data_IF_422865858668
#
_entry.id   IF_422865858668
#
_cell.length_a   1.000
_cell.length_b   1.000
_cell.length_c   1.000
_cell.angle_alpha   90.00
_cell.angle_beta   90.00
_cell.angle_gamma   90.00
#
_symmetry.space_group_name_H-M   'P 1'
#
loop_
_entity.id
_entity.type
_entity.pdbx_description
1 polymer ?
#
# COMPACT_ATOMS: atom_id res chain seq x y z
N UNK A 1 40.16 -19.52 -41.70
CA UNK A 1 41.11 -20.03 -40.98
C UNK A 1 41.72 -19.40 -40.10
N UNK A 2 41.55 -18.82 -38.52
CA UNK A 2 41.16 -20.23 -37.68
C UNK A 2 40.59 -19.39 -36.55
N UNK A 3 39.19 -19.06 -35.58
CA UNK A 3 38.75 -19.76 -34.84
C UNK A 3 39.53 -19.36 -33.54
N UNK A 4 38.11 -18.85 -32.92
CA UNK A 4 38.57 -18.89 -31.38
C UNK A 4 38.95 -17.27 -30.84
N UNK A 5 38.23 -17.14 -29.78
CA UNK A 5 37.05 -17.29 -28.73
C UNK A 5 36.69 -16.28 -27.96
N UNK A 6 35.31 -16.65 -27.70
CA UNK A 6 34.45 -16.23 -26.47
C UNK A 6 34.43 -15.59 -25.35
N UNK A 7 34.54 -14.57 -24.90
CA UNK A 7 34.27 -14.42 -23.31
C UNK A 7 33.13 -13.91 -22.70
N UNK A 8 32.21 -14.57 -22.56
CA UNK A 8 31.22 -14.47 -21.94
C UNK A 8 30.99 -13.53 -20.30
N UNK A 9 31.54 -12.83 -19.90
CA UNK A 9 31.48 -12.04 -18.75
C UNK A 9 30.27 -12.08 -17.98
N UNK A 10 29.49 -12.67 -16.77
CA UNK A 10 28.55 -12.96 -16.35
C UNK A 10 26.96 -12.00 -16.13
N UNK A 11 26.11 -12.14 -16.64
CA UNK A 11 24.67 -11.81 -15.79
C UNK A 11 24.78 -12.55 -13.96
N UNK A 12 25.06 -11.51 -13.12
CA UNK A 12 24.38 -11.24 -12.27
C UNK A 12 23.03 -10.89 -12.50
N UNK A 13 22.03 -12.54 -12.49
CA UNK A 13 20.69 -12.14 -12.69
C UNK A 13 20.21 -11.85 -11.08
N UNK A 14 19.46 -10.42 -11.02
CA UNK A 14 18.75 -10.17 -10.03
C UNK A 14 17.47 -10.92 -9.59
N UNK A 15 17.75 -11.64 -8.51
CA UNK A 15 16.73 -13.00 -7.80
C UNK A 15 15.38 -12.14 -7.80
N UNK A 16 14.94 -12.32 -9.05
CA UNK A 16 13.48 -12.10 -9.09
C UNK A 16 12.58 -12.82 -8.03
N UNK A 17 12.02 -12.35 -7.33
CA UNK A 17 11.28 -12.75 -5.68
C UNK A 17 9.57 -13.71 -6.42
N UNK A 18 9.93 -13.52 -7.57
CA UNK A 18 8.21 -13.75 -8.51
C UNK A 18 8.28 -15.93 -8.91
N UNK A 19 9.40 -16.59 -7.60
CA UNK A 19 9.37 -17.49 -7.94
C UNK A 19 8.49 -18.32 -6.32
N UNK A 20 7.31 -18.27 -6.05
CA UNK A 20 7.41 -19.36 -5.58
C UNK A 20 5.52 -19.02 -5.41
N UNK A 21 4.70 -18.90 -6.58
CA UNK A 21 3.10 -19.23 -6.50
C UNK A 21 2.95 -20.06 -7.33
N UNK A 22 3.36 -21.93 -7.47
CA UNK A 22 2.95 -22.70 -7.93
C UNK A 22 1.44 -23.05 -7.57
N UNK A 23 0.65 -22.85 -9.14
CA UNK A 23 -0.49 -23.67 -9.10
C UNK A 23 -0.08 -25.31 -8.31
N UNK A 24 -0.89 -25.78 -7.89
CA UNK A 24 -0.94 -27.38 -8.17
C UNK A 24 -2.62 -27.18 -8.55
N UNK A 25 -2.49 -27.84 -9.92
CA UNK A 25 -3.63 -28.31 -10.69
C UNK A 25 -3.81 -29.91 -10.51
N UNK A 26 -4.08 -30.58 -9.68
CA UNK A 26 -4.15 -32.20 -10.13
C UNK A 26 -3.68 -32.97 -8.65
N UNK A 27 -4.27 -33.21 -7.66
CA UNK A 27 -3.91 -34.71 -7.18
C UNK A 27 -5.59 -35.21 -6.40
N UNK A 28 -6.13 -36.02 -7.28
CA UNK A 28 -7.37 -36.49 -6.59
C UNK A 28 -6.95 -37.92 -6.07
N UNK A 29 -6.56 -37.59 -5.24
CA UNK A 29 -6.13 -39.18 -4.16
C UNK A 29 -7.19 -39.81 -3.46
N UNK A 30 -8.26 -41.04 -3.50
CA UNK A 30 -8.83 -41.00 -2.20
C UNK A 30 -8.42 -41.22 -1.15
N UNK A 31 -8.78 -40.44 -0.07
CA UNK A 31 -8.19 -40.51 1.38
C UNK A 31 -8.99 -41.66 2.10
N UNK A 32 -8.21 -42.71 2.26
CA UNK A 32 -8.92 -44.10 3.38
C UNK A 32 -9.55 -43.39 4.52
N UNK A 33 -10.18 -43.73 4.17
CA UNK A 33 -11.34 -43.25 5.69
C UNK A 33 -11.30 -44.37 6.83
N UNK A 34 -10.26 -43.93 7.68
CA UNK A 34 -10.04 -44.60 9.47
C UNK A 34 -11.53 -44.26 10.06
N UNK A 35 -11.66 -45.12 10.89
CA UNK A 35 -13.00 -45.13 12.03
C UNK A 35 -13.21 -43.42 12.34
N UNK A 36 -14.11 -42.86 12.99
CA UNK A 36 -13.94 -41.47 13.51
C UNK A 36 -13.21 -41.56 14.67
N UNK A 37 -12.51 -40.80 14.82
CA UNK A 37 -11.67 -40.26 16.08
C UNK A 37 -13.07 -39.82 17.58
N UNK A 38 -12.75 -39.66 18.47
CA UNK A 38 -14.09 -39.88 19.28
C UNK A 38 -14.20 -38.24 19.58
N UNK A 39 -15.38 -37.65 19.64
CA UNK A 39 -15.00 -36.34 19.98
C UNK A 39 -14.59 -35.90 20.96
N UNK A 40 -13.70 -34.42 20.44
CA UNK A 40 -13.00 -34.27 21.75
C UNK A 40 -13.23 -33.97 23.08
N UNK A 41 -13.33 -34.27 24.39
CA UNK A 41 -13.40 -33.57 25.54
C UNK A 41 -14.51 -32.07 25.20
N UNK A 42 -15.56 -32.27 25.84
CA UNK A 42 -16.02 -30.40 26.31
C UNK A 42 -14.96 -29.81 26.69
N UNK A 43 -14.23 -28.54 25.83
CA UNK A 43 -13.54 -27.40 26.32
C UNK A 43 -13.82 -27.02 27.68
N UNK A 44 -13.21 -27.01 28.55
CA UNK A 44 -13.75 -26.38 29.81
C UNK A 44 -12.99 -24.51 29.63
N UNK A 45 -14.67 -23.78 29.17
CA UNK A 45 -14.52 -22.61 29.14
C UNK A 45 -13.47 -21.85 30.49
N UNK A 46 -11.96 -21.65 29.99
CA UNK A 46 -11.01 -20.96 30.48
C UNK A 46 -11.01 -19.71 30.81
N UNK A 47 -10.91 -19.07 32.04
CA UNK A 47 -10.87 -17.35 32.10
C UNK A 47 -10.09 -17.01 31.15
N UNK A 48 -8.34 -17.56 30.81
CA UNK A 48 -8.05 -17.13 29.64
C UNK A 48 -8.54 -16.82 28.13
N UNK A 49 -9.57 -17.96 27.83
CA UNK A 49 -10.40 -17.86 26.71
C UNK A 49 -11.31 -17.00 26.76
N UNK A 50 -11.89 -16.72 27.90
CA UNK A 50 -13.06 -15.24 27.99
C UNK A 50 -12.40 -14.09 28.26
N UNK A 51 -10.98 -14.12 28.68
CA UNK A 51 -10.15 -12.69 27.97
C UNK A 51 -9.51 -13.12 26.41
N UNK A 52 -9.08 -13.90 26.02
CA UNK A 52 -8.83 -13.69 24.76
C UNK A 52 -9.90 -13.35 23.66
N UNK A 53 -11.47 -13.95 24.28
CA UNK A 53 -12.17 -13.44 23.04
C UNK A 53 -13.10 -12.49 23.33
N UNK A 54 -12.94 -11.66 24.64
CA UNK A 54 -13.90 -10.09 25.04
C UNK A 54 -12.41 -8.96 24.60
N UNK A 55 -10.94 -9.46 24.59
CA UNK A 55 -9.88 -8.71 24.16
C UNK A 55 -10.66 -9.29 22.55
N UNK A 56 -10.92 -10.01 21.74
CA UNK A 56 -10.61 -10.12 20.58
C UNK A 56 -12.03 -9.01 20.11
N UNK A 57 -12.96 -9.05 20.26
CA UNK A 57 -13.86 -8.05 19.89
C UNK A 57 -13.77 -6.35 19.53
N UNK A 58 -13.33 -6.04 20.66
CA UNK A 58 -12.93 -4.46 20.37
C UNK A 58 -11.65 -3.94 19.94
N UNK A 59 -10.55 -5.17 20.05
CA UNK A 59 -9.56 -5.33 19.01
C UNK A 59 -9.43 -5.37 17.55
N UNK A 60 -10.82 -6.30 16.84
CA UNK A 60 -10.58 -6.27 15.94
C UNK A 60 -11.42 -4.71 15.40
N UNK A 61 -12.23 -4.42 15.86
CA UNK A 61 -13.00 -3.21 15.82
C UNK A 61 -11.63 -2.20 15.78
N UNK A 62 -11.05 -1.91 16.75
CA UNK A 62 -10.43 -1.15 16.95
C UNK A 62 -9.22 -1.32 15.60
N UNK A 63 -8.51 -1.75 15.37
CA UNK A 63 -7.86 -2.23 14.05
C UNK A 63 -8.21 -2.29 12.36
N UNK A 64 -9.62 -2.32 12.64
CA UNK A 64 -10.44 -2.28 11.36
C UNK A 64 -11.04 -0.47 11.60
N UNK A 65 -10.78 -0.15 12.30
CA UNK A 65 -11.09 1.49 13.05
C UNK A 65 -9.75 2.11 12.20
N UNK A 66 -9.14 1.69 12.46
CA UNK A 66 -7.17 2.00 12.04
C UNK A 66 -7.15 2.23 10.61
N UNK A 67 -7.58 1.33 10.02
CA UNK A 67 -7.32 0.74 9.00
C UNK A 67 -8.79 1.52 7.56
N UNK A 68 -10.02 1.80 8.33
CA UNK A 68 -10.48 2.58 7.67
C UNK A 68 -10.84 4.32 8.06
N UNK A 69 -10.12 4.43 8.81
CA UNK A 69 -9.57 5.90 9.45
C UNK A 69 -8.24 6.53 8.61
N UNK A 70 -7.45 5.86 8.32
CA UNK A 70 -5.75 6.07 7.73
C UNK A 70 -5.63 5.27 6.67
N UNK A 71 -6.12 4.41 6.69
CA UNK A 71 -5.83 3.29 5.27
C UNK A 71 -6.88 3.60 3.57
N UNK A 72 -6.73 4.68 3.50
CA UNK A 72 -7.61 5.23 2.45
C UNK A 72 -7.22 4.43 1.12
N UNK A 73 -6.16 4.83 1.07
CA UNK A 73 -5.15 4.28 -0.79
C UNK A 73 -5.47 2.93 -0.56
N UNK A 74 -5.17 2.08 1.29
CA UNK A 74 -5.48 0.36 0.50
C UNK A 74 -7.11 -0.21 0.36
N UNK A 75 -7.62 1.09 1.21
CA UNK A 75 -9.15 0.29 1.26
C UNK A 75 -9.90 0.85 -0.05
N UNK A 76 -9.13 1.81 -1.02
CA UNK A 76 -9.73 1.89 -2.03
C UNK A 76 -9.43 1.13 -3.21
N UNK A 77 -8.63 0.52 -2.97
CA UNK A 77 -8.29 -0.99 -3.85
C UNK A 77 -8.25 -1.97 -3.44
N UNK A 78 -9.40 -2.38 -1.97
CA UNK A 78 -9.69 -3.40 -1.22
C UNK A 78 -11.71 -3.06 -1.38
N UNK A 79 -12.00 -2.03 -1.53
CA UNK A 79 -13.52 -1.75 -1.91
C UNK A 79 -14.01 -2.32 -3.20
N UNK A 80 -15.11 -3.41 -2.42
CA UNK A 80 -16.31 -3.84 -3.16
C UNK A 80 -17.42 -2.80 -4.29
N UNK A 81 -17.52 -1.19 -3.16
CA UNK A 81 -18.27 -0.05 -3.58
C UNK A 81 -17.74 1.07 -4.71
N UNK A 82 -18.70 1.14 -5.39
CA UNK A 82 -18.10 2.99 -5.98
C UNK A 82 -17.90 3.71 -4.96
N UNK A 83 -16.66 4.15 -5.24
CA UNK A 83 -15.69 5.21 -4.54
C UNK A 83 -14.95 6.40 -5.59
N UNK A 84 -15.07 7.79 -4.87
CA UNK A 84 -14.54 8.41 -5.34
C UNK A 84 -13.71 9.18 -4.32
N UNK A 85 -12.55 9.24 -4.65
CA UNK A 85 -11.59 10.76 -3.73
C UNK A 85 -11.05 11.35 -4.16
N UNK A 86 -11.18 12.63 -3.65
CA UNK A 86 -10.31 13.78 -3.85
C UNK A 86 -8.98 14.48 -2.90
N UNK A 87 -8.17 14.49 -2.76
CA UNK A 87 -7.41 14.87 -1.68
C UNK A 87 -6.61 16.44 -2.74
N UNK A 88 -6.90 17.63 -1.60
CA UNK A 88 -6.30 18.89 -2.24
C UNK A 88 -5.16 18.77 -0.77
N UNK A 89 -4.10 19.05 -1.44
CA UNK A 89 -3.06 19.12 -0.42
C UNK A 89 -1.88 20.39 -0.37
N UNK A 90 -1.63 21.21 0.24
CA UNK A 90 -0.72 22.09 0.15
C UNK A 90 0.50 21.63 1.00
N UNK A 91 1.42 22.35 0.71
CA UNK A 91 2.92 22.04 1.14
C UNK A 91 3.55 23.35 1.49
N UNK A 92 4.64 23.41 2.28
CA UNK A 92 5.02 24.32 2.78
C UNK A 92 6.32 23.90 3.34
N UNK A 93 7.70 24.38 3.61
CA UNK A 93 8.90 23.94 3.91
C UNK A 93 10.17 22.88 2.77
N UNK A 94 10.24 22.04 3.50
CA UNK A 94 11.29 21.46 2.74
C UNK A 94 11.47 20.61 1.38
N UNK A 95 12.08 21.68 0.11
CA UNK A 95 11.70 21.05 -0.85
C UNK A 95 10.62 21.80 -2.26
N UNK A 96 9.35 22.22 -1.25
CA UNK A 96 8.65 23.13 -2.39
C UNK A 96 7.82 24.24 -1.42
N UNK A 97 8.62 25.23 -2.08
CA UNK A 97 7.95 27.03 -1.78
C UNK A 97 6.66 26.74 -2.28
N UNK A 98 5.56 26.89 -1.17
CA UNK A 98 4.29 26.42 -1.49
C UNK A 98 3.45 26.33 -2.72
N UNK A 99 3.59 24.90 -2.84
CA UNK A 99 3.12 24.35 -3.80
C UNK A 99 1.71 24.07 -3.48
N UNK A 100 0.85 24.06 -4.75
CA UNK A 100 -0.47 23.16 -3.84
C UNK A 100 -1.11 21.67 -5.13
N UNK A 101 -1.21 20.67 -4.67
CA UNK A 101 -1.43 19.68 -5.14
C UNK A 101 -3.16 18.83 -4.82
N UNK A 102 -3.35 18.72 -6.37
CA UNK A 102 -4.68 17.82 -6.10
C UNK A 102 -4.63 16.19 -6.80
N UNK A 103 -5.00 15.41 -6.05
CA UNK A 103 -5.57 14.03 -6.74
C UNK A 103 -6.78 13.68 -6.71
N UNK A 104 -7.44 12.94 -7.72
CA UNK A 104 -8.98 12.63 -7.65
C UNK A 104 -8.61 11.02 -8.01
N UNK A 105 -9.18 10.09 -8.17
CA UNK A 105 -9.34 8.87 -8.11
C UNK A 105 -11.04 8.23 -7.94
N UNK A 106 -11.24 8.10 -9.00
CA UNK A 106 -12.40 6.98 -8.84
C UNK A 106 -12.77 5.39 -9.15
N UNK A 107 -12.97 4.71 -8.20
CA UNK A 107 -13.33 3.04 -8.77
C UNK A 107 -14.94 2.81 -8.90
N UNK A 108 -15.38 2.61 -9.66
CA UNK A 108 -17.01 2.72 -10.25
C UNK A 108 -17.19 1.15 -10.30
N UNK A 109 -17.69 0.71 -9.61
CA UNK A 109 -18.14 -0.77 -10.35
C UNK A 109 -19.34 -0.85 -11.09
N UNK A 110 -18.87 -1.71 -12.21
CA UNK A 110 -20.24 -1.64 -13.19
C UNK A 110 -21.24 -3.00 -13.10
N UNK A 111 -22.62 -3.03 -12.86
CA UNK A 111 -23.62 -3.44 -12.78
C UNK A 111 -23.47 -5.06 -13.33
N UNK A 112 -23.38 -5.00 -14.81
CA UNK A 112 -23.53 -6.22 -15.76
C UNK A 112 -22.48 -6.80 -15.24
N UNK A 113 -21.45 -7.21 -14.71
CA UNK A 113 -20.53 -7.80 -14.53
C UNK A 113 -19.64 -8.81 -13.54
N UNK A 114 -20.93 -9.52 -13.02
CA UNK A 114 -20.95 -9.99 -11.72
C UNK A 114 -20.02 -9.18 -10.75
N UNK A 115 -20.23 -8.32 -10.51
CA UNK A 115 -19.39 -7.75 -9.09
C UNK A 115 -18.01 -7.85 -9.03
N UNK A 116 -17.12 -8.37 -10.47
CA UNK A 116 -15.74 -8.22 -10.53
C UNK A 116 -14.98 -7.14 -10.96
N UNK A 117 -16.12 -6.79 -12.32
CA UNK A 117 -15.44 -5.47 -12.87
C UNK A 117 -15.63 -4.28 -12.83
N UNK A 118 -14.89 -3.74 -12.84
CA UNK A 118 -14.55 -2.28 -12.20
C UNK A 118 -13.94 -1.11 -13.01
N UNK A 119 -14.40 0.24 -13.29
CA UNK A 119 -14.07 1.09 -14.17
C UNK A 119 -13.23 2.11 -13.03
N UNK A 120 -11.90 1.92 -12.97
CA UNK A 120 -11.01 2.89 -12.79
C UNK A 120 -10.81 4.48 -13.39
N UNK A 121 -10.39 5.79 -12.83
CA UNK A 121 -10.06 6.56 -13.07
C UNK A 121 -9.35 7.55 -12.28
N UNK A 122 -7.94 7.36 -12.76
CA UNK A 122 -6.86 8.26 -11.77
C UNK A 122 -6.31 9.43 -12.09
N UNK A 123 -5.94 9.77 -11.45
CA UNK A 123 -4.56 11.00 -11.87
C UNK A 123 -3.14 10.11 -11.00
N UNK A 124 -2.26 10.82 -12.07
CA UNK A 124 -0.97 9.24 -11.96
C UNK A 124 -0.86 8.81 -11.83
N UNK A 125 -0.86 7.52 -13.04
CA UNK A 125 -1.33 6.16 -12.32
C UNK A 125 -0.18 5.74 -12.42
N UNK A 126 1.28 6.13 -12.72
CA UNK A 126 2.43 5.33 -12.62
C UNK A 126 3.56 5.60 -11.57
N UNK A 127 2.68 7.03 -10.70
CA UNK A 127 2.73 7.20 -9.09
C UNK A 127 1.92 6.60 -8.05
N UNK A 128 0.54 5.97 -8.42
CA UNK A 128 -0.33 5.37 -7.69
C UNK A 128 0.36 3.97 -8.24
N UNK A 129 0.59 3.22 -8.86
CA UNK A 129 1.28 2.02 -9.19
C UNK A 129 2.54 1.84 -8.27
N UNK A 130 3.34 2.38 -8.53
CA UNK A 130 4.51 2.41 -7.16
C UNK A 130 3.85 3.33 -5.96
N UNK A 131 4.35 2.19 -4.82
CA UNK A 131 4.08 2.62 -3.30
C UNK A 131 5.15 3.42 -3.43
N UNK A 132 5.25 4.47 -4.10
CA UNK A 132 6.17 5.70 -3.93
C UNK A 132 6.89 5.62 -2.75
N UNK A 133 7.82 5.66 -1.85
CA UNK A 133 8.35 4.92 -0.99
C UNK A 133 7.87 6.59 -0.04
N UNK A 134 8.11 7.79 -0.57
CA UNK A 134 8.04 8.76 0.05
C UNK A 134 6.36 9.13 -0.04
N UNK A 135 5.42 8.28 -0.32
CA UNK A 135 4.08 8.95 -0.74
C UNK A 135 3.45 8.46 0.65
N UNK A 136 3.38 7.50 1.25
CA UNK A 136 2.85 6.78 1.92
C UNK A 136 1.94 7.75 2.96
N UNK A 137 2.60 8.65 3.52
CA UNK A 137 2.32 9.72 4.62
C UNK A 137 2.64 11.12 4.34
N UNK A 138 3.54 11.52 3.46
CA UNK A 138 4.16 12.46 3.16
C UNK A 138 3.88 13.06 1.68
N UNK A 139 4.24 14.30 1.31
CA UNK A 139 4.45 14.71 -0.07
C UNK A 139 5.36 14.19 -0.47
N UNK A 140 5.32 14.13 -1.87
CA UNK A 140 7.20 13.97 -2.59
C UNK A 140 7.93 14.98 -2.71
N UNK A 141 9.25 14.67 -2.51
CA UNK A 141 10.05 15.72 -2.40
C UNK A 141 10.42 16.74 -3.51
N UNK A 142 9.99 15.69 -4.97
CA UNK A 142 9.56 15.79 -6.05
C UNK A 142 8.75 17.06 -6.04
N UNK A 143 9.21 18.43 -6.26
CA UNK A 143 7.99 19.42 -6.99
C UNK A 143 6.47 19.06 -6.68
N UNK A 144 6.01 19.20 -5.56
CA UNK A 144 4.31 18.98 -6.05
C UNK A 144 4.11 19.89 -7.03
N UNK A 145 3.30 19.24 -8.04
CA UNK A 145 3.13 19.85 -9.29
C UNK A 145 1.51 19.14 -9.78
N UNK A 146 0.67 19.91 -10.17
CA UNK A 146 -0.97 19.82 -10.17
C UNK A 146 -0.91 17.84 -11.45
N UNK A 147 -1.29 17.42 -11.27
CA UNK A 147 -1.54 16.25 -12.08
C UNK A 147 -1.26 16.05 -13.61
N UNK A 148 -0.34 15.63 -13.86
CA UNK A 148 0.51 15.53 -15.74
C UNK A 148 -0.15 14.63 -16.20
N UNK A 149 -0.69 13.70 -15.51
CA UNK A 149 -1.74 12.67 -16.33
C UNK A 149 -2.74 12.00 -15.81
N UNK A 150 -3.61 11.56 -16.39
CA UNK A 150 -5.10 10.40 -16.41
C UNK A 150 -5.16 9.33 -16.83
N UNK A 151 -6.15 8.36 -16.52
CA UNK A 151 -5.85 7.28 -16.66
C UNK A 151 -7.30 6.68 -16.68
N UNK A 152 -8.09 6.14 -17.82
CA UNK A 152 -8.35 4.90 -17.09
C UNK A 152 -8.49 3.51 -17.43
N UNK A 153 -8.77 3.08 -16.70
CA UNK A 153 -8.68 1.43 -16.90
C UNK A 153 -9.76 0.77 -16.46
N UNK A 154 -10.09 -0.78 -16.57
CA UNK A 154 -10.75 -1.78 -16.46
C UNK A 154 -10.24 -2.62 -15.78
N UNK A 155 -10.73 -2.54 -14.49
CA UNK A 155 -10.11 -3.44 -12.97
C UNK A 155 -11.09 -4.49 -13.19
N UNK A 156 -10.24 -6.10 -13.32
CA UNK A 156 -10.70 -7.04 -12.71
C UNK A 156 -10.15 -7.82 -11.50
N UNK A 157 -11.51 -7.66 -10.37
CA UNK A 157 -11.13 -8.09 -9.27
C UNK A 157 -11.48 -9.47 -8.66
N UNK A 158 -11.06 -10.27 -7.67
CA UNK A 158 -11.32 -11.63 -7.57
C UNK A 158 -11.18 -12.03 -6.13
N UNK A 159 -11.18 -12.53 -4.81
CA UNK A 159 -10.97 -12.38 -3.77
C UNK A 159 -11.47 -14.26 -3.66
N UNK A 160 -9.79 -14.26 -3.15
CA UNK A 160 -9.91 -16.11 -3.17
C UNK A 160 -9.49 -16.35 -1.22
N UNK A 161 -10.17 -17.37 -0.78
CA UNK A 161 -10.16 -18.24 0.20
C UNK A 161 -9.96 -17.41 1.13
N UNK A 162 -10.78 -16.34 1.42
CA UNK A 162 -11.00 -14.95 2.19
C UNK A 162 -10.26 -14.61 2.28
N UNK A 163 -9.13 -15.05 2.24
CA UNK A 163 -7.66 -13.85 2.35
C UNK A 163 -6.21 -13.78 1.39
N UNK A 164 -6.78 -14.16 0.25
CA UNK A 164 -5.99 -13.61 -1.05
C UNK A 164 -6.89 -12.84 -1.81
N UNK A 165 -6.40 -10.95 -2.04
CA UNK A 165 -7.14 -10.82 -3.07
C UNK A 165 -6.28 -10.64 -4.33
N UNK A 166 -7.25 -10.56 -5.23
CA UNK A 166 -6.23 -10.52 -6.62
C UNK A 166 -6.81 -9.55 -7.43
N UNK A 167 -6.28 -8.23 -8.55
CA UNK A 167 -6.81 -7.57 -9.04
C UNK A 167 -5.97 -7.47 -10.53
N UNK A 168 -6.17 -7.30 -11.43
CA UNK A 168 -6.00 -7.23 -12.74
C UNK A 168 -6.48 -6.00 -13.74
N UNK A 169 -5.32 -4.79 -13.55
CA UNK A 169 -6.17 -3.57 -14.44
C UNK A 169 -5.53 -3.52 -15.79
N UNK A 170 -6.16 -3.03 -16.86
CA UNK A 170 -5.39 -3.03 -18.28
C UNK A 170 -6.55 -1.42 -18.81
N UNK A 171 -5.65 -0.71 -19.12
CA UNK A 171 -5.90 0.76 -19.32
C UNK A 171 -4.76 1.79 -19.94
N UNK A 172 -5.88 2.89 -20.08
CA UNK A 172 -4.87 3.87 -21.39
C UNK A 172 -4.64 5.08 -19.89
N UNK A 173 -3.24 5.35 -20.62
CA UNK A 173 -2.88 6.63 -19.84
C UNK A 173 -2.74 8.08 -20.83
N UNK A 174 -2.97 9.18 -20.40
CA UNK A 174 -3.43 10.16 -21.06
C UNK A 174 -2.25 11.52 -20.89
N UNK A 175 -1.22 11.93 -21.03
CA UNK A 175 -0.35 13.14 -20.68
C UNK A 175 -0.28 14.07 -21.65
N UNK A 176 -1.10 14.99 -21.67
CA UNK A 176 -1.66 15.88 -22.87
C UNK A 176 -2.20 15.10 -24.32
N UNK A 177 -1.39 15.39 -25.06
CA UNK A 177 -1.59 14.70 -26.31
C UNK A 177 -1.22 13.23 -26.47
N UNK A 178 -0.15 12.62 -25.29
CA UNK A 178 0.24 11.38 -25.25
C UNK A 178 -0.65 10.13 -24.85
N UNK A 179 -1.13 9.57 -26.04
CA UNK A 179 -1.98 8.01 -25.22
C UNK A 179 -1.14 7.32 -25.15
N UNK A 180 -0.85 6.19 -24.09
CA UNK A 180 -0.49 5.24 -23.86
C UNK A 180 -1.01 3.80 -23.24
N UNK A 181 -1.13 2.60 -23.37
CA UNK A 181 -1.77 2.07 -22.83
C UNK A 181 -0.40 1.50 -21.15
N UNK A 182 -1.51 0.70 -20.37
CA UNK A 182 -0.51 0.29 -19.44
C UNK A 182 -1.58 -0.83 -18.62
N UNK A 183 -0.62 -1.90 -18.08
CA UNK A 183 -1.13 -2.89 -17.59
C UNK A 183 -0.95 -3.18 -16.02
N UNK A 184 -1.43 -3.30 -14.88
CA UNK A 184 -1.07 -3.75 -13.84
C UNK A 184 -1.71 -5.02 -13.13
N UNK A 185 -1.26 -5.66 -12.36
CA UNK A 185 -1.71 -6.36 -11.62
C UNK A 185 -1.38 -6.78 -10.19
N UNK A 186 -2.29 -6.94 -8.90
CA UNK A 186 -1.85 -6.93 -7.39
C UNK A 186 -2.10 -7.78 -6.97
N UNK A 187 -1.14 -8.74 -5.65
CA UNK A 187 -2.25 -9.70 -5.10
C UNK A 187 -1.83 -9.13 -3.80
N UNK A 188 -2.76 -9.78 -2.91
CA UNK A 188 -2.12 -9.08 -1.10
C UNK A 188 -3.04 -10.33 -1.09
N UNK A 189 -1.88 -10.74 0.52
CA UNK A 189 -2.57 -11.76 1.04
C UNK A 189 -2.34 -11.05 2.52
N UNK A 190 -3.65 -11.31 3.50
CA UNK A 190 -3.60 -11.03 4.73
C UNK A 190 -4.02 -12.15 5.46
N UNK A 191 -3.05 -12.47 6.69
CA UNK A 191 -3.23 -13.65 7.92
C UNK A 191 -3.00 -13.07 9.24
N UNK A 192 -3.86 -13.25 9.96
CA UNK A 192 -3.46 -13.27 11.18
C UNK A 192 -2.44 -14.14 11.73
N UNK A 193 -1.62 -13.40 12.41
CA UNK A 193 -0.32 -14.51 13.04
C UNK A 193 -0.44 -14.21 14.63
N UNK A 194 -1.10 -14.36 15.60
CA UNK A 194 -1.23 -14.76 17.00
C UNK A 194 -1.46 -13.03 17.34
N UNK A 195 -0.82 -11.73 18.13
CA UNK A 195 -1.55 -10.50 18.00
C UNK A 195 -0.54 -9.83 17.00
N UNK A 196 0.16 -11.00 16.08
CA UNK A 196 0.30 -9.53 14.83
C UNK A 196 -0.66 -9.73 13.67
N UNK A 197 -0.98 -9.15 12.87
CA UNK A 197 -1.42 -9.09 11.59
C UNK A 197 -0.75 -9.16 10.36
N UNK A 198 -0.60 -9.79 9.30
CA UNK A 198 0.88 -9.73 8.95
C UNK A 198 0.42 -9.12 7.12
N UNK A 199 0.24 -8.52 6.60
CA UNK A 199 -0.07 -8.11 5.06
C UNK A 199 0.97 -8.36 4.13
N UNK A 200 1.19 -9.01 3.39
CA UNK A 200 1.58 -9.36 1.80
C UNK A 200 1.18 -8.79 0.93
N UNK A 201 1.64 -7.21 -0.04
CA UNK A 201 1.22 -6.92 -0.95
C UNK A 201 2.41 -7.14 -1.79
N UNK A 202 1.84 -7.97 -3.36
CA UNK A 202 2.90 -7.60 -4.29
C UNK A 202 2.10 -7.00 -5.88
N UNK A 203 2.80 -5.74 -6.10
CA UNK A 203 2.12 -5.12 -7.62
C UNK A 203 3.42 -5.46 -8.84
N UNK A 204 2.65 -5.86 -9.67
CA UNK A 204 3.58 -5.88 -11.14
C UNK A 204 2.98 -4.84 -11.89
N UNK A 205 3.58 -4.20 -12.54
CA UNK A 205 3.06 -3.07 -13.51
C UNK A 205 4.07 -2.97 -14.81
N UNK A 206 3.55 -2.28 -15.72
CA UNK A 206 4.19 -1.81 -17.16
C UNK A 206 3.68 -1.08 -17.91
N UNK A 207 4.02 0.47 -17.54
CA UNK A 207 3.80 1.29 -18.34
C UNK A 207 4.76 2.04 -19.60
N UNK A 208 4.29 2.21 -20.72
CA UNK A 208 5.18 2.95 -21.58
C UNK A 208 6.07 3.95 -21.16
N UNK A 209 5.93 5.07 -20.41
CA UNK A 209 6.78 5.67 -20.05
C UNK A 209 8.14 5.35 -18.94
N UNK A 210 7.80 4.35 -18.19
CA UNK A 210 8.35 3.88 -16.72
C UNK A 210 8.89 2.34 -17.40
N UNK A 211 7.99 1.60 -17.81
CA UNK A 211 8.56 0.07 -18.19
C UNK A 211 8.18 -0.48 -17.43
N UNK A 212 8.68 -1.71 -17.02
CA UNK A 212 8.19 -2.83 -16.03
C UNK A 212 8.73 -1.89 -14.85
N UNK A 213 7.63 -2.87 -13.76
CA UNK A 213 8.16 -2.99 -12.29
C UNK A 213 7.56 -3.01 -11.47
N UNK A 214 7.84 -3.79 -10.12
CA UNK A 214 7.70 -4.62 -9.16
C UNK A 214 7.57 -3.73 -7.78
N UNK A 215 6.89 -3.84 -7.15
CA UNK A 215 6.53 -3.73 -5.88
C UNK A 215 6.02 -4.42 -4.84
N UNK A 216 6.59 -4.96 -3.99
CA UNK A 216 6.44 -5.77 -3.30
C UNK A 216 6.47 -4.64 -1.63
N UNK A 217 5.77 -5.30 -0.55
CA UNK A 217 5.55 -4.60 0.76
C UNK A 217 4.71 -5.24 1.74
N UNK A 218 5.31 -5.30 2.54
CA UNK A 218 5.23 -6.19 3.83
C UNK A 218 4.90 -5.10 4.80
N UNK A 219 3.76 -5.28 5.67
CA UNK A 219 2.97 -5.16 6.53
C UNK A 219 2.92 -5.93 8.12
N UNK A 220 3.50 -5.71 9.19
CA UNK A 220 3.39 -5.94 10.56
C UNK A 220 2.62 -5.53 11.51
N UNK A 221 1.65 -5.67 11.46
CA UNK A 221 0.37 -4.82 12.43
C UNK A 221 0.44 -5.50 13.86
N UNK A 222 0.42 -4.44 14.89
CA UNK A 222 -0.04 -4.84 16.20
C UNK A 222 -0.52 -4.17 16.98
N UNK A 223 -2.08 -4.15 17.04
CA UNK A 223 -2.42 -3.42 17.96
C UNK A 223 -1.57 -3.56 19.59
N UNK A 224 -1.77 -2.58 20.29
CA UNK A 224 -0.56 -2.99 21.35
C UNK A 224 -1.77 -2.75 22.85
N UNK A 225 -2.63 -1.61 22.49
CA UNK A 225 -3.78 -1.71 23.54
C UNK A 225 -4.52 -0.70 23.23
N UNK A 226 -6.15 -0.68 23.00
CA UNK A 226 -7.11 0.40 22.83
C UNK A 226 -6.83 1.60 23.68
N UNK A 227 -6.36 2.99 23.06
CA UNK A 227 -6.73 3.40 21.72
C UNK A 227 -5.37 3.74 20.82
N UNK A 228 -4.06 2.30 21.27
CA UNK A 228 -2.80 2.36 20.15
C UNK A 228 -2.60 1.50 19.76
N UNK A 229 -2.12 1.52 18.47
CA UNK A 229 -1.73 0.26 17.45
C UNK A 229 -0.21 0.89 16.74
N UNK A 230 0.49 -0.43 16.80
CA UNK A 230 1.61 -0.67 15.90
C UNK A 230 1.98 -0.90 14.76
N UNK A 231 2.66 -0.33 13.87
CA UNK A 231 2.66 -1.23 12.32
C UNK A 231 4.30 -0.85 11.67
N UNK A 232 4.77 -2.05 11.43
CA UNK A 232 5.91 -1.85 11.00
C UNK A 232 5.68 -2.16 9.37
N UNK A 233 5.96 -1.28 8.31
CA UNK A 233 6.21 -1.51 6.83
C UNK A 233 7.28 -1.30 6.15
N UNK A 234 7.32 -2.66 5.86
CA UNK A 234 8.83 -2.99 4.32
C UNK A 234 8.59 -2.46 2.94
N UNK A 235 8.78 -1.65 2.31
CA UNK A 235 8.62 -1.70 0.82
C UNK A 235 9.81 -1.31 0.16
N UNK A 236 9.40 -2.53 -0.77
CA UNK A 236 10.49 -2.45 -2.02
C UNK A 236 10.23 -2.36 -3.34
N UNK A 237 10.55 -1.43 -4.00
CA UNK A 237 10.01 -1.26 -5.78
C UNK A 237 11.26 -1.54 -6.08
N UNK A 238 10.96 -2.32 -7.77
CA UNK A 238 12.03 -2.41 -8.67
C UNK A 238 11.33 -1.69 -9.67
N UNK A 239 12.74 -1.60 -10.95
CA UNK A 239 12.15 -0.57 -11.99
C UNK A 239 13.61 -1.56 -12.94
N UNK A 240 12.88 -1.92 -13.76
CA UNK A 240 13.64 -2.33 -15.22
C UNK A 240 14.53 -1.54 -15.84
N UNK A 241 14.55 -0.62 -15.97
CA UNK A 241 14.91 0.77 -16.65
C UNK A 241 16.07 1.10 -15.53
N UNK A 242 16.37 1.08 -14.69
CA UNK A 242 17.20 1.72 -13.48
C UNK A 242 18.01 0.62 -12.80
N UNK A 243 16.90 -0.75 -13.11
CA UNK A 243 17.94 -1.84 -12.31
C UNK A 243 18.49 -1.77 -11.12
N UNK A 244 17.60 -0.79 -9.78
CA UNK A 244 17.84 -1.00 -8.94
C UNK A 244 17.00 -1.17 -7.61
N UNK A 245 16.65 -1.36 -6.44
CA UNK A 245 15.53 -0.83 -5.42
C UNK A 245 15.27 0.38 -4.63
N UNK A 246 14.28 0.99 -4.87
CA UNK A 246 14.37 2.10 -3.89
C UNK A 246 13.58 1.09 -2.68
N UNK A 247 14.25 1.37 -1.44
CA UNK A 247 13.75 0.86 -0.05
C UNK A 247 12.92 1.86 1.01
N UNK A 248 12.06 1.19 1.36
CA UNK A 248 11.43 2.33 2.75
C UNK A 248 10.83 0.45 3.81
N UNK A 249 11.44 1.29 5.37
CA UNK A 249 11.21 1.28 6.61
C UNK A 249 10.16 2.23 7.45
N UNK A 250 8.94 1.80 6.90
CA UNK A 250 8.38 2.70 8.12
C UNK A 250 8.05 2.07 9.09
N UNK A 251 8.11 2.60 10.78
CA UNK A 251 7.58 2.43 12.11
C UNK A 251 6.94 3.55 12.59
N UNK A 252 5.16 3.03 12.37
CA UNK A 252 4.04 3.62 12.59
C UNK A 252 3.16 3.41 13.94
N UNK A 253 2.98 4.87 14.66
CA UNK A 253 2.32 4.06 16.25
C UNK A 253 0.73 5.25 15.68
N UNK A 254 -0.11 4.73 15.43
CA UNK A 254 -1.49 5.27 15.61
C UNK A 254 -2.16 5.36 17.14
N UNK A 255 -2.89 6.66 16.93
CA UNK A 255 -3.82 6.44 18.43
C UNK A 255 -4.97 7.37 18.27
N UNK A 256 -5.94 6.53 18.46
CA UNK A 256 -7.62 7.01 18.46
C UNK A 256 -7.92 8.58 19.50
N UNK A 257 -7.99 9.29 19.41
CA UNK A 257 -8.38 10.11 20.58
C UNK A 257 -9.54 10.19 20.22
N UNK A 258 -10.26 10.16 19.68
CA UNK A 258 -12.18 9.68 19.42
C UNK A 258 -12.68 9.78 18.55
N UNK A 259 -13.38 9.88 18.06
CA UNK A 259 -14.48 9.08 16.83
C UNK A 259 -14.27 9.76 16.03
N UNK A 260 -13.77 10.96 16.08
CA UNK A 260 -13.31 12.25 14.79
C UNK A 260 -12.01 12.27 14.55
N UNK A 261 -10.78 12.08 15.88
CA UNK A 261 -9.76 12.68 15.72
C UNK A 261 -9.04 11.40 16.27
N UNK A 262 -7.99 11.30 15.24
CA UNK A 262 -6.62 10.45 15.37
C UNK A 262 -5.34 10.69 15.10
N UNK A 263 -4.29 10.54 15.70
CA UNK A 263 -2.95 10.84 15.86
C UNK A 263 -2.48 9.87 15.11
N UNK A 264 -1.14 9.68 14.23
CA UNK A 264 -0.36 9.21 14.28
C UNK A 264 1.22 9.78 14.10
N UNK A 265 2.10 8.67 14.54
CA UNK A 265 3.43 8.92 14.68
C UNK A 265 4.31 8.23 13.68
N UNK A 266 5.37 8.72 13.08
CA UNK A 266 5.94 7.92 12.00
C UNK A 266 7.35 8.45 11.86
N UNK A 267 8.13 7.08 12.05
CA UNK A 267 9.62 7.27 11.89
C UNK A 267 10.11 6.64 10.25
N UNK A 268 10.80 6.82 9.28
CA UNK A 268 11.01 6.27 8.34
C UNK A 268 11.88 6.48 8.00
N UNK A 269 12.79 5.34 6.59
CA UNK A 269 13.90 5.43 6.42
C UNK A 269 14.03 5.25 4.82
N UNK A 270 14.48 5.85 4.16
CA UNK A 270 14.69 5.59 2.67
C UNK A 270 15.98 5.18 2.27
N UNK A 271 16.38 4.30 1.27
CA UNK A 271 17.00 3.98 0.47
C UNK A 271 17.61 2.99 -0.62
N UNK A 272 18.57 3.48 -1.46
CA UNK A 272 18.70 2.92 -2.91
C UNK A 272 19.37 2.00 -2.69
N UNK A 273 19.54 0.91 -3.82
CA UNK A 273 20.08 -0.53 -3.73
C UNK A 273 21.36 -0.16 -4.62
N UNK A 274 21.47 0.62 -5.34
CA UNK A 274 23.01 0.99 -6.48
C UNK A 274 23.72 2.16 -5.98
N UNK A 275 25.20 2.72 -6.38
CA UNK A 275 25.78 1.36 -6.32
C UNK A 275 26.16 0.65 -5.21
N UNK A 276 25.65 1.26 -3.78
CA UNK A 276 25.62 0.22 -3.16
C UNK A 276 24.48 0.42 -2.41
N UNK A 277 23.97 0.03 -1.00
CA UNK A 277 23.13 0.11 -0.58
C UNK A 277 22.88 1.18 0.23
N UNK A 278 22.66 2.41 0.10
CA UNK A 278 22.86 4.27 0.61
C UNK A 278 21.34 4.41 1.39
N UNK A 279 21.86 4.49 2.52
CA UNK A 279 20.09 5.71 3.21
C UNK A 279 20.43 6.82 2.48
N UNK A 280 19.12 7.11 1.77
CA UNK A 280 19.30 8.81 0.80
C UNK A 280 18.08 9.49 1.83
N UNK A 281 17.56 8.83 2.86
CA UNK A 281 16.97 9.88 3.57
C UNK A 281 16.15 9.16 5.02
N UNK A 282 16.43 10.21 6.02
CA UNK A 282 15.30 9.74 7.65
C UNK A 282 14.07 10.60 7.68
N UNK A 283 12.52 10.72 8.04
CA UNK A 283 12.23 11.27 7.93
C UNK A 283 11.20 11.07 9.30
N UNK A 284 10.71 11.88 10.54
CA UNK A 284 10.10 11.57 11.01
C UNK A 284 8.77 13.02 11.27
N UNK A 285 7.55 12.20 11.48
CA UNK A 285 6.14 12.95 11.19
C UNK A 285 5.35 12.67 12.38
N UNK A 286 4.43 13.41 12.61
CA UNK A 286 3.24 13.37 13.07
C UNK A 286 2.13 13.82 12.06
N UNK A 287 0.91 13.46 11.75
CA UNK A 287 -0.16 14.09 11.21
C UNK A 287 -1.25 13.87 12.28
N UNK A 288 -2.00 14.58 12.51
CA UNK A 288 -3.45 15.01 13.26
C UNK A 288 -4.60 14.89 11.68
N UNK A 289 -4.92 14.27 12.30
CA UNK A 289 -6.11 13.51 10.86
C UNK A 289 -7.78 13.48 11.84
N UNK A 290 -8.57 14.86 11.51
CA UNK A 290 -10.12 14.84 12.18
C UNK A 290 -10.98 15.15 10.68
N UNK A 291 -12.47 14.84 11.58
CA UNK A 291 -12.88 14.25 10.58
C UNK A 291 -13.99 15.33 10.73
N UNK A 292 -13.95 16.06 9.74
CA UNK A 292 -14.57 17.37 9.13
C UNK A 292 -16.51 17.26 9.77
N UNK A 293 -16.67 16.75 8.59
CA UNK A 293 -17.96 17.08 8.27
C UNK A 293 -19.03 15.66 8.02
N UNK A 294 -19.59 15.00 8.77
CA UNK A 294 -20.32 13.83 8.43
C UNK A 294 -18.56 12.40 7.96
N UNK A 295 -19.01 11.41 7.33
CA UNK A 295 -18.28 10.14 6.97
C UNK A 295 -17.63 10.21 6.02
N UNK A 296 -17.43 11.32 5.44
CA UNK A 296 -16.74 11.79 3.80
C UNK A 296 -16.05 12.25 3.41
N UNK A 297 -15.74 13.93 5.15
CA UNK A 297 -14.65 14.51 4.66
C UNK A 297 -13.88 14.47 5.91
N UNK A 298 -12.17 15.08 5.41
CA UNK A 298 -11.27 14.91 6.50
C UNK A 298 -10.24 15.78 6.58
N UNK A 299 -9.85 16.10 7.25
CA UNK A 299 -8.68 17.31 7.29
C UNK A 299 -7.61 16.97 8.07
N UNK A 300 -6.33 17.22 7.55
CA UNK A 300 -5.50 16.59 7.95
C UNK A 300 -3.91 17.87 8.50
N UNK A 301 -3.00 17.77 9.23
CA UNK A 301 -2.16 18.31 9.67
C UNK A 301 -0.81 17.53 9.67
N UNK A 302 0.43 17.85 9.38
CA UNK A 302 1.16 16.89 8.95
C UNK A 302 2.89 17.97 8.79
N UNK A 303 3.21 18.24 10.54
CA UNK A 303 4.65 18.44 10.45
C UNK A 303 5.39 17.15 10.64
N UNK A 304 6.33 17.60 9.51
CA UNK A 304 7.55 16.66 9.28
C UNK A 304 9.11 17.26 9.62
N UNK A 305 9.93 16.45 9.73
CA UNK A 305 11.33 16.97 9.97
C UNK A 305 12.05 15.88 9.13
N UNK A 306 12.96 16.14 8.02
CA UNK A 306 13.21 15.54 6.97
C UNK A 306 15.05 15.80 7.05
N UNK A 307 15.52 14.54 7.05
CA UNK A 307 17.10 14.68 7.51
C UNK A 307 17.76 13.59 5.66
N UNK A 308 17.71 14.24 4.79
CA UNK A 308 18.20 13.77 3.89
C UNK A 308 19.91 14.04 3.45
N UNK A 309 20.12 12.83 3.57
CA UNK A 309 22.06 12.65 3.12
C UNK A 309 22.52 13.18 1.76
N UNK A 310 21.88 14.18 1.05
CA UNK A 310 22.01 15.24 -0.06
C UNK A 310 22.31 16.44 1.08
N UNK A 311 21.88 16.88 1.63
CA UNK A 311 22.07 18.05 2.86
C UNK A 311 23.25 17.49 4.21
N UNK A 312 23.65 16.33 4.54
CA UNK A 312 24.47 15.49 5.38
C UNK A 312 23.54 15.45 6.60
N UNK A 313 22.56 15.09 6.06
CA UNK A 313 21.57 14.45 7.22
C UNK A 313 21.06 15.82 8.50
N UNK A 314 21.18 17.23 7.78
CA UNK A 314 20.72 18.48 8.64
C UNK A 314 19.60 18.46 8.66
N UNK A 315 18.61 18.59 9.85
CA UNK A 315 17.12 18.68 9.89
C UNK A 315 16.64 19.66 8.78
N UNK A 316 15.40 19.60 8.16
CA UNK A 316 14.55 20.44 7.52
C UNK A 316 13.10 20.09 7.73
N UNK A 317 12.46 21.36 8.01
CA UNK A 317 11.11 21.55 8.34
C UNK A 317 10.04 21.15 6.83
N UNK A 318 8.92 20.78 7.23
CA UNK A 318 7.77 20.69 6.66
C UNK A 318 6.76 20.78 7.16
N UNK A 319 5.41 21.48 6.18
CA UNK A 319 4.46 20.81 6.89
C UNK A 319 3.85 20.60 5.87
N UNK A 320 2.39 19.48 6.04
CA UNK A 320 1.84 19.76 4.84
C UNK A 320 0.11 19.68 5.77
N UNK A 321 -0.22 20.43 4.92
CA UNK A 321 -2.16 20.40 5.01
C UNK A 321 -3.20 19.67 3.60
N UNK A 322 -3.74 18.74 4.16
CA UNK A 322 -4.67 18.18 3.26
C UNK A 322 -6.12 17.92 4.00
N UNK A 323 -6.73 18.13 3.20
CA UNK A 323 -8.35 18.23 2.73
C UNK A 323 -8.49 17.23 2.14
N UNK A 324 -9.49 16.30 2.35
CA UNK A 324 -9.67 14.90 1.72
C UNK A 324 -11.54 15.03 1.64
N UNK A 325 -11.90 14.55 0.31
CA UNK A 325 -13.31 14.20 0.31
C UNK A 325 -13.18 12.47 -0.31
N UNK A 326 -14.01 12.13 0.38
CA UNK A 326 -13.87 10.42 0.16
C UNK A 326 -15.42 10.24 0.11
N UNK A 327 -15.89 10.12 -0.92
CA UNK A 327 -17.42 9.23 -1.52
C UNK A 327 -17.49 7.86 -1.72
N UNK A 328 -18.05 7.56 -0.82
CA UNK A 328 -18.70 5.87 -0.80
C UNK A 328 -20.32 5.77 -1.30
N UNK A 329 -20.57 4.80 -2.64
CA UNK A 329 -21.90 4.17 -2.43
C UNK A 329 -22.17 3.49 -1.36
N UNK A 330 -23.28 3.54 -0.99
CA UNK A 330 -23.84 2.49 -0.22
C UNK A 330 -24.41 1.42 -1.23
#
# INVERSE_FOLDING_TARGET
MTLQSTSISGMLAPLSLAILIGFPASAFGDDFVGPPLPPPPPDRKNKLDSSRDYLSGEFVDFVSYIDRFFGNDRNYQDANDSVMQVDIMRVSGYGGDRSFVWSARANVHLPIAEKKLHLLLETDPDKNATVDPRQSLSPPLAQPSSPQSYAAALRFEEAAAEKWHFNLDGGMKFAGLNTAPFARTGAVLAVPLDLWRVRFSETAYWFNTTGVGETTELDLDRPISEPVSFRATSVAVWLDRTQYFDMRQDLTVFHKLDERTALMYQASAFALSRPNTVVTEYVVLMLYRYRLHREWMFFEVSPQLHFPRALNFHNNAMLSLRLEMLFSGM
#
